data_IF_409781675215
#
_entry.id   IF_409781675215
#
_cell.length_a   1.000
_cell.length_b   1.000
_cell.length_c   1.000
_cell.angle_alpha   90.00
_cell.angle_beta   90.00
_cell.angle_gamma   90.00
#
_symmetry.space_group_name_H-M   'P 1'
#
loop_
_entity.id
_entity.type
_entity.pdbx_description
1 polymer ?
#
# COMPACT_ATOMS: atom_id res chain seq x y z
N UNK A 1 2.08 27.92 -1.05
CA UNK A 1 2.60 27.75 0.14
C UNK A 1 1.19 26.86 0.77
N UNK A 2 0.29 27.94 0.96
CA UNK A 2 -0.25 27.60 2.07
C UNK A 2 -1.70 26.58 1.34
N UNK A 3 -2.03 26.18 0.26
CA UNK A 3 -2.78 24.91 -1.05
C UNK A 3 -1.91 23.86 -0.32
N UNK A 4 -0.71 23.43 -0.61
CA UNK A 4 0.09 22.41 -0.18
C UNK A 4 -0.28 21.96 1.24
N UNK A 5 -0.47 22.90 2.13
CA UNK A 5 -0.27 22.58 3.78
C UNK A 5 -1.86 22.03 4.24
N UNK A 6 -2.61 22.92 3.14
CA UNK A 6 -3.76 22.37 3.88
C UNK A 6 -4.27 21.08 2.89
N UNK A 7 -3.62 20.64 2.20
CA UNK A 7 -3.79 19.37 1.43
C UNK A 7 -3.75 18.25 2.32
N UNK A 8 -2.47 18.66 2.99
CA UNK A 8 -1.62 17.72 3.78
C UNK A 8 -1.94 17.45 5.14
N UNK A 9 -2.13 18.65 5.33
CA UNK A 9 -3.58 18.16 7.02
C UNK A 9 -4.60 17.75 7.09
N UNK A 10 -5.39 18.13 5.50
CA UNK A 10 -6.81 16.85 5.61
C UNK A 10 -6.07 15.29 5.21
N UNK A 11 -5.24 15.15 4.54
CA UNK A 11 -4.92 13.60 4.12
C UNK A 11 -4.88 12.87 5.75
N UNK A 12 -3.99 13.53 6.25
CA UNK A 12 -3.52 13.42 7.77
C UNK A 12 -4.57 13.22 8.88
N UNK A 13 -5.57 14.15 8.46
CA UNK A 13 -6.88 13.76 9.27
C UNK A 13 -7.42 12.80 8.93
N UNK A 14 -7.66 12.89 7.73
CA UNK A 14 -8.24 11.52 7.13
C UNK A 14 -7.77 10.23 7.33
N UNK A 15 -6.84 9.81 7.19
CA UNK A 15 -5.86 8.63 7.84
C UNK A 15 -5.90 8.65 8.70
N UNK A 16 -5.90 9.47 10.27
CA UNK A 16 -5.78 9.31 11.20
C UNK A 16 -7.37 9.11 11.57
N UNK A 17 -8.31 9.27 11.46
CA UNK A 17 -10.00 8.93 11.51
C UNK A 17 -10.40 7.70 10.95
N UNK A 18 -9.82 7.34 9.52
CA UNK A 18 -10.04 5.94 9.00
C UNK A 18 -9.20 5.04 9.98
N UNK A 19 -8.14 5.35 10.07
CA UNK A 19 -7.13 4.41 10.61
C UNK A 19 -7.45 4.15 12.48
N UNK A 20 -8.23 5.15 13.18
CA UNK A 20 -8.69 5.10 14.24
C UNK A 20 -10.12 4.60 14.54
N UNK A 21 -10.80 4.82 13.42
CA UNK A 21 -12.03 3.81 13.67
C UNK A 21 -11.69 2.73 13.04
N UNK A 22 -10.82 1.72 12.62
CA UNK A 22 -10.29 0.43 12.06
C UNK A 22 -10.20 -0.10 13.52
N UNK A 23 -9.07 0.87 14.56
CA UNK A 23 -8.52 0.01 15.40
C UNK A 23 -9.53 0.26 16.97
N UNK A 24 -10.19 0.96 16.79
CA UNK A 24 -11.48 1.13 17.95
C UNK A 24 -12.33 0.28 17.75
N UNK A 25 -12.94 0.48 16.44
CA UNK A 25 -13.87 -0.80 16.19
C UNK A 25 -13.78 -1.80 16.87
N UNK A 26 -12.98 -2.96 16.59
CA UNK A 26 -12.42 -4.36 16.84
C UNK A 26 -12.28 -4.13 18.60
N UNK A 27 -11.85 -2.49 19.14
CA UNK A 27 -10.98 -2.93 20.50
C UNK A 27 -12.97 -2.70 21.31
N UNK A 28 -13.55 -1.89 21.37
CA UNK A 28 -15.02 -1.43 21.80
C UNK A 28 -15.62 -2.47 21.99
N UNK A 29 -15.91 -4.10 20.35
CA UNK A 29 -16.57 -4.79 20.43
C UNK A 29 -15.92 -5.86 21.00
N UNK A 30 -14.58 -6.31 21.44
CA UNK A 30 -14.01 -7.07 22.58
C UNK A 30 -14.86 -6.81 23.64
N UNK A 31 -14.38 -5.51 24.18
CA UNK A 31 -14.60 -4.83 25.65
C UNK A 31 -16.87 -5.07 25.79
N UNK A 32 -16.96 -4.70 25.07
CA UNK A 32 -18.35 -4.90 25.29
C UNK A 32 -19.27 -5.85 25.13
N UNK A 33 -18.54 -7.07 24.42
CA UNK A 33 -18.99 -8.62 24.44
C UNK A 33 -18.24 -8.91 26.17
N UNK A 34 -16.95 -8.65 26.67
CA UNK A 34 -16.74 -8.79 28.02
C UNK A 34 -17.28 -8.49 28.55
N UNK A 35 -18.39 -6.99 28.65
CA UNK A 35 -19.36 -7.02 29.91
C UNK A 35 -20.42 -7.36 29.29
N UNK A 36 -20.75 -8.45 28.40
CA UNK A 36 -21.49 -9.36 28.62
C UNK A 36 -23.43 -8.42 28.05
N UNK A 37 -22.52 -7.32 27.35
CA UNK A 37 -23.94 -6.76 25.88
C UNK A 37 -23.27 -7.43 24.70
N UNK A 38 -24.55 -7.17 24.07
CA UNK A 38 -24.17 -7.68 22.50
C UNK A 38 -23.25 -6.81 21.68
N UNK A 39 -22.26 -7.23 20.80
CA UNK A 39 -21.46 -6.38 20.06
C UNK A 39 -21.79 -5.85 18.92
N UNK A 40 -21.29 -5.15 18.56
CA UNK A 40 -21.57 -3.73 17.49
C UNK A 40 -21.99 -4.45 16.31
N UNK A 41 -23.11 -4.53 15.88
CA UNK A 41 -23.16 -5.76 14.44
C UNK A 41 -22.45 -5.04 13.72
N UNK A 42 -22.29 -6.22 12.65
CA UNK A 42 -21.41 -5.82 11.75
C UNK A 42 -19.92 -5.45 11.32
N UNK A 43 -19.49 -5.18 12.68
CA UNK A 43 -17.82 -4.65 12.96
C UNK A 43 -17.23 -5.01 12.45
N UNK A 44 -16.73 -6.99 12.22
CA UNK A 44 -15.60 -7.72 11.13
C UNK A 44 -16.16 -6.96 9.80
N UNK A 45 -17.35 -7.07 9.33
CA UNK A 45 -17.35 -6.41 7.79
C UNK A 45 -17.11 -4.51 7.62
N UNK A 46 -17.53 -3.89 8.37
CA UNK A 46 -17.19 -2.63 8.45
C UNK A 46 -15.35 -2.36 8.57
N UNK A 47 -14.86 -3.31 9.08
CA UNK A 47 -13.27 -3.51 9.40
C UNK A 47 -12.57 -3.82 8.15
N UNK A 48 -13.09 -4.78 7.84
CA UNK A 48 -12.61 -5.38 5.94
C UNK A 48 -12.71 -4.30 4.93
N UNK A 49 -13.63 -3.19 5.12
CA UNK A 49 -14.05 -2.21 4.31
C UNK A 49 -13.52 -0.96 4.46
N UNK A 50 -13.25 -0.65 5.88
CA UNK A 50 -12.21 0.37 6.29
C UNK A 50 -10.63 -0.02 5.77
N UNK A 51 -10.30 -0.66 5.46
CA UNK A 51 -8.77 -1.38 4.93
C UNK A 51 -8.80 -0.80 3.60
N UNK A 52 -9.59 -1.25 3.27
CA UNK A 52 -10.13 -0.41 1.63
C UNK A 52 -9.08 1.26 1.69
N UNK A 53 -9.71 1.53 2.41
CA UNK A 53 -9.67 3.19 2.67
C UNK A 53 -8.51 3.50 3.21
N UNK A 54 -7.68 2.48 4.09
CA UNK A 54 -6.48 3.05 4.74
C UNK A 54 -5.40 2.34 3.45
N UNK A 55 -5.99 1.69 2.66
CA UNK A 55 -4.90 0.64 1.30
C UNK A 55 -4.69 2.28 0.25
N UNK A 56 -6.06 2.71 -0.18
CA UNK A 56 -6.17 4.01 -1.12
C UNK A 56 -5.41 5.37 -0.63
N UNK A 57 -5.40 5.80 0.54
CA UNK A 57 -4.82 6.57 1.41
C UNK A 57 -3.31 6.10 1.52
N UNK A 58 -2.71 5.02 2.20
CA UNK A 58 -1.66 5.06 1.82
C UNK A 58 -1.24 4.80 0.81
N UNK A 59 -1.65 4.92 -0.60
CA UNK A 59 -1.17 4.90 -1.66
C UNK A 59 -1.06 6.29 -2.11
N UNK A 60 -2.05 7.25 -2.01
CA UNK A 60 -1.94 8.34 -2.10
C UNK A 60 -0.99 9.13 -1.61
N UNK A 61 -0.85 8.84 -0.35
CA UNK A 61 0.81 8.81 0.80
C UNK A 61 1.97 8.55 0.17
N UNK A 62 1.85 7.80 0.14
CA UNK A 62 3.13 6.55 -0.63
C UNK A 62 3.71 6.95 -2.18
N UNK A 63 2.49 7.73 -2.66
CA UNK A 63 2.64 8.51 -3.86
C UNK A 63 3.40 9.89 -3.69
N UNK A 64 3.03 10.99 -2.75
CA UNK A 64 3.28 11.91 -2.17
C UNK A 64 4.55 11.79 -1.84
N UNK A 65 4.49 10.93 -1.10
CA UNK A 65 6.57 10.41 -0.42
C UNK A 65 7.83 9.90 -1.05
N UNK A 66 6.95 9.57 -3.19
CA UNK A 66 7.86 8.60 -3.68
C UNK A 66 8.02 7.40 -3.41
N UNK A 67 7.34 6.94 -2.24
CA UNK A 67 7.66 5.36 -1.65
C UNK A 67 6.63 4.11 -2.12
N UNK A 68 6.67 4.64 -3.13
CA UNK A 68 5.94 3.25 -3.72
C UNK A 68 6.94 2.57 -4.27
N UNK A 69 7.05 1.06 -4.31
CA UNK A 69 7.09 0.02 -4.78
C UNK A 69 7.43 0.17 -5.82
N UNK A 70 9.19 0.15 -6.36
CA UNK A 70 9.51 0.43 -7.52
C UNK A 70 10.74 -0.84 -7.61
N UNK A 71 11.01 -1.24 -8.91
CA UNK A 71 12.24 -2.18 -8.85
C UNK A 71 13.71 -1.30 -8.89
N UNK A 72 13.70 0.10 -9.39
CA UNK A 72 14.77 0.76 -9.25
C UNK A 72 15.15 1.74 -8.06
N UNK A 73 16.15 1.52 -7.63
CA UNK A 73 16.91 2.69 -6.54
C UNK A 73 16.03 3.90 -6.41
N UNK A 74 16.27 4.46 -7.95
CA UNK A 74 15.52 5.85 -7.62
C UNK A 74 14.04 5.79 -7.78
N UNK A 75 13.25 6.47 -7.43
CA UNK A 75 11.37 6.24 -7.76
C UNK A 75 11.13 7.44 -8.78
N UNK A 76 10.35 7.16 -9.70
CA UNK A 76 9.77 7.83 -11.01
C UNK A 76 9.48 9.06 -10.69
N UNK A 77 8.91 9.15 -9.67
CA UNK A 77 8.10 10.65 -8.85
C UNK A 77 8.94 11.27 -8.47
N UNK A 78 10.32 10.95 -8.07
CA UNK A 78 11.29 12.30 -7.46
C UNK A 78 10.86 13.52 -8.66
N UNK A 79 10.99 14.66 -8.32
CA UNK A 79 11.07 15.91 -9.24
C UNK A 79 12.84 15.72 -9.75
N UNK A 80 13.01 15.59 -10.97
CA UNK A 80 14.10 15.48 -11.89
C UNK A 80 14.71 16.91 -11.78
N UNK A 81 16.21 16.89 -11.06
CA UNK A 81 17.02 17.64 -11.66
C UNK A 81 17.50 17.54 -12.81
N UNK A 82 17.99 17.16 -13.71
CA UNK A 82 18.11 16.95 -15.23
C UNK A 82 16.97 16.73 -15.80
N UNK A 83 16.17 16.65 -17.10
CA UNK A 83 15.48 16.48 -17.74
C UNK A 83 15.82 15.08 -18.50
N UNK A 84 15.35 13.84 -18.43
CA UNK A 84 15.63 12.71 -18.89
C UNK A 84 14.13 12.12 -19.66
N UNK A 85 14.72 11.89 -21.38
CA UNK A 85 13.83 11.30 -21.95
C UNK A 85 12.81 10.64 -21.57
N UNK A 86 13.30 9.42 -21.20
CA UNK A 86 13.20 8.08 -20.75
C UNK A 86 12.15 8.53 -19.28
N UNK A 87 12.50 8.66 -18.54
CA UNK A 87 11.71 9.49 -17.16
C UNK A 87 10.63 9.94 -17.66
N UNK A 88 10.55 10.79 -18.41
CA UNK A 88 9.36 11.49 -19.11
C UNK A 88 8.37 10.63 -19.67
N UNK A 89 9.13 9.95 -20.46
CA UNK A 89 7.73 8.75 -21.01
C UNK A 89 7.54 8.23 -20.32
N UNK A 90 8.25 7.47 -19.32
CA UNK A 90 7.47 6.39 -18.19
C UNK A 90 6.30 7.22 -17.14
N UNK A 91 6.48 8.14 -17.25
CA UNK A 91 5.68 9.19 -16.27
C UNK A 91 4.37 9.12 -16.89
N UNK A 92 4.19 9.38 -18.20
CA UNK A 92 3.01 9.52 -19.39
C UNK A 92 2.21 8.52 -19.46
N UNK A 93 3.70 7.47 -19.33
CA UNK A 93 2.69 5.77 -19.45
C UNK A 93 1.83 5.54 -18.16
N UNK A 94 2.68 5.73 -17.10
CA UNK A 94 2.40 5.82 -15.50
C UNK A 94 0.66 6.45 -15.46
N UNK A 95 0.78 7.95 -16.20
CA UNK A 95 -0.69 8.45 -16.29
C UNK A 95 -1.83 8.02 -16.64
N UNK A 96 -1.40 7.58 -17.72
CA UNK A 96 -2.52 6.72 -18.55
C UNK A 96 -2.76 5.39 -18.17
N UNK A 97 -2.40 4.79 -17.52
CA UNK A 97 -2.55 3.77 -17.12
C UNK A 97 -3.59 4.11 -15.25
N UNK A 98 -3.51 5.03 -14.89
CA UNK A 98 -3.66 5.26 -13.60
C UNK A 98 -4.91 5.90 -13.89
N UNK A 99 -5.10 7.07 -15.00
CA UNK A 99 -6.39 7.47 -16.22
C UNK A 99 -7.49 6.23 -16.57
N UNK A 100 -7.16 5.25 -16.52
CA UNK A 100 -7.58 3.79 -17.25
C UNK A 100 -7.85 3.24 -15.94
N UNK A 101 -7.49 3.07 -14.98
CA UNK A 101 -7.83 2.89 -13.41
C UNK A 101 -8.90 3.32 -12.96
N UNK A 102 -8.34 4.70 -13.05
CA UNK A 102 -9.83 5.70 -12.73
C UNK A 102 -11.21 5.62 -12.92
N UNK A 103 -11.25 5.28 -14.84
CA UNK A 103 -12.38 5.31 -15.38
C UNK A 103 -12.83 3.76 -15.19
N UNK A 104 -12.35 2.89 -14.93
CA UNK A 104 -12.56 1.44 -14.31
C UNK A 104 -13.17 1.42 -13.07
N UNK A 105 -12.91 2.20 -12.29
CA UNK A 105 -13.62 2.22 -10.63
C UNK A 105 -14.42 3.55 -10.96
N UNK A 106 -14.66 4.41 -11.42
CA UNK A 106 -15.98 4.97 -11.66
C UNK A 106 -16.70 4.34 -12.64
N UNK A 107 -16.64 3.57 -13.42
CA UNK A 107 -17.50 2.78 -14.13
C UNK A 107 -18.23 1.71 -12.71
N UNK A 108 -17.32 1.08 -12.13
CA UNK A 108 -18.10 0.28 -11.03
C UNK A 108 -18.88 1.01 -10.00
N UNK A 109 -17.90 2.10 -9.35
CA UNK A 109 -19.14 2.87 -8.59
C UNK A 109 -20.84 3.01 -9.37
N UNK A 110 -20.62 3.25 -10.36
CA UNK A 110 -21.69 3.81 -11.37
C UNK A 110 -22.67 2.79 -11.64
N UNK A 111 -22.13 1.27 -11.30
CA UNK A 111 -22.58 0.03 -11.85
C UNK A 111 -23.58 -0.59 -10.30
N UNK A 112 -22.51 -0.19 -9.43
CA UNK A 112 -23.37 -0.50 -8.12
C UNK A 112 -24.01 0.35 -7.21
N UNK A 113 -24.02 1.71 -7.58
CA UNK A 113 -25.10 2.82 -7.44
C UNK A 113 -26.36 2.46 -7.98
N UNK A 114 -26.44 2.04 -9.48
CA UNK A 114 -27.51 1.65 -10.07
C UNK A 114 -28.29 0.39 -9.47
N UNK A 115 -27.40 -0.34 -8.67
CA UNK A 115 -28.04 -1.90 -8.29
C UNK A 115 -27.30 -1.77 -6.73
N UNK A 116 -27.59 -1.08 -5.76
CA UNK A 116 -27.23 -0.35 -4.30
C UNK A 116 -27.17 -2.21 -3.56
N UNK A 117 -26.22 -2.74 -3.03
CA UNK A 117 -25.74 -3.54 -1.84
C UNK A 117 -25.66 -2.95 -0.69
N UNK A 118 -26.59 -3.36 0.16
CA UNK A 118 -26.21 -3.26 1.67
C UNK A 118 -24.88 -3.61 2.51
N UNK A 119 -23.71 -3.54 2.90
CA UNK A 119 -22.30 -4.64 3.50
C UNK A 119 -23.40 -3.89 5.37
N UNK A 120 -24.12 -3.09 5.55
CA UNK A 120 -24.66 -3.25 7.44
C UNK A 120 -25.30 -2.13 7.12
N UNK A 121 -26.20 -1.86 8.13
CA UNK A 121 -28.18 -1.32 7.97
C UNK A 121 -27.65 0.09 7.63
N UNK A 122 -27.77 0.61 6.67
CA UNK A 122 -27.51 2.30 6.39
C UNK A 122 -26.33 2.54 5.40
N UNK A 123 -25.02 1.77 5.49
CA UNK A 123 -23.71 1.62 5.05
C UNK A 123 -24.03 0.47 3.32
N UNK A 124 -23.94 1.72 2.51
CA UNK A 124 -23.83 1.13 1.15
C UNK A 124 -22.58 0.95 0.58
N UNK A 125 -22.58 -0.45 -0.80
CA UNK A 125 -20.81 -0.28 -1.13
C UNK A 125 -20.65 0.62 -1.51
N UNK A 126 -21.14 0.96 -2.91
CA UNK A 126 -20.84 2.24 -3.50
C UNK A 126 -20.21 3.07 -3.27
N UNK A 127 -20.70 3.69 -1.80
CA UNK A 127 -20.37 4.82 -0.67
C UNK A 127 -18.45 4.21 -0.58
N UNK A 128 -18.64 3.07 0.03
CA UNK A 128 -16.95 2.78 0.36
C UNK A 128 -16.62 2.71 -0.79
N UNK A 129 -16.42 2.18 -1.96
CA UNK A 129 -15.59 2.00 -3.02
C UNK A 129 -15.46 3.02 -3.62
N UNK A 130 -15.78 4.62 -3.48
CA UNK A 130 -15.66 6.15 -4.25
C UNK A 130 -14.24 6.15 -3.76
N UNK A 131 -13.34 5.75 -2.59
CA UNK A 131 -12.32 5.91 -2.45
C UNK A 131 -11.17 5.59 -3.86
N UNK A 132 -11.85 4.24 -4.35
CA UNK A 132 -11.04 3.81 -5.63
C UNK A 132 -10.84 5.56 -6.36
N UNK A 133 -11.91 5.48 -7.18
CA UNK A 133 -11.40 6.82 -7.65
C UNK A 133 -11.06 7.93 -7.78
N UNK A 134 -11.34 8.02 -5.92
CA UNK A 134 -10.79 9.46 -5.50
C UNK A 134 -8.79 9.06 -5.45
N UNK A 135 -8.83 7.96 -4.91
CA UNK A 135 -7.14 7.74 -4.88
C UNK A 135 -6.82 7.70 -6.27
N UNK A 136 -7.00 6.74 -7.17
CA UNK A 136 -6.37 7.04 -8.52
C UNK A 136 -6.17 8.97 -9.33
N UNK A 137 -7.83 9.12 -8.87
CA UNK A 137 -7.75 10.92 -9.42
C UNK A 137 -6.03 11.34 -8.62
N UNK A 138 -6.06 11.11 -7.44
CA UNK A 138 -5.17 12.06 -6.22
C UNK A 138 -4.29 11.59 -6.95
N UNK A 139 -3.55 10.60 -6.98
CA UNK A 139 -2.48 9.98 -7.52
C UNK A 139 -2.44 10.45 -9.32
N UNK A 140 -2.73 10.44 -9.92
CA UNK A 140 -2.97 11.10 -11.32
C UNK A 140 -2.17 12.57 -11.23
N UNK A 141 -3.21 13.12 -10.25
CA UNK A 141 -3.33 14.71 -10.00
C UNK A 141 -1.56 14.95 -9.63
N UNK A 142 -1.66 14.06 -8.76
CA UNK A 142 0.22 14.10 -8.14
C UNK A 142 1.35 13.89 -9.10
N UNK A 143 0.90 13.12 -10.27
CA UNK A 143 1.92 12.88 -10.69
C UNK A 143 2.05 13.86 -11.85
N UNK A 144 0.87 14.21 -12.41
CA UNK A 144 1.05 16.03 -13.38
C UNK A 144 1.57 16.67 -12.63
N UNK A 145 1.05 16.85 -11.34
CA UNK A 145 2.21 17.97 -10.82
C UNK A 145 3.65 17.67 -10.70
N UNK A 146 4.04 16.77 -10.38
CA UNK A 146 5.34 16.19 -10.26
C UNK A 146 6.26 16.06 -11.65
N UNK A 147 5.63 16.04 -12.86
CA UNK A 147 5.90 15.33 -13.81
C UNK A 147 7.11 16.23 -15.06
N UNK A 148 7.16 17.55 -14.63
CA UNK A 148 7.65 18.74 -15.49
C UNK A 148 7.98 19.64 -14.57
N UNK A 149 8.81 20.86 -14.84
CA UNK A 149 8.75 22.00 -14.58
C UNK A 149 7.79 23.00 -15.40
N UNK A 150 7.96 22.53 -16.69
CA UNK A 150 7.73 23.33 -18.04
C UNK A 150 6.08 23.08 -17.92
N UNK A 151 5.34 24.23 -18.04
CA UNK A 151 3.56 24.02 -18.48
C UNK A 151 3.45 22.94 -19.87
N UNK A 152 4.77 23.37 -20.61
CA UNK A 152 4.74 22.60 -22.63
C UNK A 152 4.24 21.54 -21.75
N UNK A 153 4.89 20.20 -21.21
CA UNK A 153 5.37 19.21 -20.90
C UNK A 153 4.15 18.56 -20.03
N UNK A 154 3.16 19.57 -19.63
CA UNK A 154 2.29 18.98 -18.23
C UNK A 154 1.01 19.06 -19.57
N UNK A 155 1.09 20.02 -20.52
CA UNK A 155 -0.36 19.93 -21.54
C UNK A 155 0.23 18.53 -22.51
N UNK A 156 1.15 17.98 -22.54
CA UNK A 156 1.09 17.47 -23.26
C UNK A 156 1.30 15.97 -23.34
N UNK A 157 1.09 15.94 -21.83
CA UNK A 157 0.80 14.92 -20.89
C UNK A 157 -0.71 14.34 -21.20
N UNK A 158 -1.74 15.53 -20.97
CA UNK A 158 -2.98 15.58 -20.79
C UNK A 158 -3.63 15.24 -22.37
N UNK A 159 -2.60 16.01 -23.29
CA UNK A 159 -3.12 15.34 -24.64
C UNK A 159 -2.82 14.02 -24.82
N UNK A 160 -1.61 13.36 -24.63
CA UNK A 160 -1.32 11.98 -24.87
C UNK A 160 -2.48 11.29 -24.10
N UNK A 161 -3.00 11.41 -22.61
CA UNK A 161 -3.62 10.83 -21.95
C UNK A 161 -4.90 10.80 -23.00
N UNK A 162 -5.70 11.85 -23.66
CA UNK A 162 -6.74 11.91 -24.13
C UNK A 162 -6.47 11.34 -25.37
N UNK A 163 -5.66 11.35 -25.76
CA UNK A 163 -5.34 10.38 -27.42
C UNK A 163 -5.26 8.93 -27.08
N UNK A 164 -4.43 8.80 -25.69
CA UNK A 164 -4.90 7.23 -25.70
C UNK A 164 -6.55 6.75 -24.88
N UNK A 165 -6.83 7.65 -24.47
CA UNK A 165 -8.41 7.08 -24.09
C UNK A 165 -9.51 7.05 -25.82
N UNK A 166 -9.11 8.31 -26.90
CA UNK A 166 -9.63 8.14 -27.78
C UNK A 166 -9.11 6.48 -28.52
N UNK A 167 -7.76 6.20 -28.19
CA UNK A 167 -7.80 5.26 -29.09
C UNK A 167 -8.19 4.06 -28.31
N UNK A 168 -8.65 3.66 -27.50
CA UNK A 168 -8.84 2.68 -26.39
C UNK A 168 -10.56 2.68 -26.57
N UNK A 169 -11.24 3.84 -27.62
CA UNK A 169 -12.92 3.73 -28.04
C UNK A 169 -12.73 3.04 -29.08
N UNK A 170 -12.07 3.04 -30.11
CA UNK A 170 -11.59 2.49 -31.68
C UNK A 170 -11.04 0.99 -31.44
N UNK A 171 -12.63 -0.09 -32.59
CA UNK A 171 -11.94 -1.40 -32.47
C UNK A 171 -10.66 -2.01 -32.78
N UNK A 172 -10.33 -1.05 -33.57
CA UNK A 172 -9.29 -1.23 -34.84
C UNK A 172 -8.16 -1.68 -34.32
N UNK A 173 -7.83 -1.10 -33.39
CA UNK A 173 -6.37 -0.80 -32.03
C UNK A 173 -7.01 -1.94 -31.29
N UNK A 174 -7.80 -2.65 -31.05
CA UNK A 174 -8.14 -3.43 -30.02
C UNK A 174 -7.84 -4.62 -30.84
N UNK A 175 -8.36 -5.00 -31.97
CA UNK A 175 -7.67 -6.31 -32.15
C UNK A 175 -6.33 -6.75 -32.95
N UNK A 176 -5.56 -5.73 -32.50
CA UNK A 176 -4.31 -5.59 -33.44
C UNK A 176 -3.31 -6.21 -31.99
N UNK A 177 -2.86 -7.32 -32.78
CA UNK A 177 -1.66 -7.82 -32.05
C UNK A 177 -0.59 -7.19 -31.50
N UNK A 178 0.04 -6.61 -33.02
CA UNK A 178 1.00 -6.23 -33.03
C UNK A 178 0.98 -4.66 -31.64
N UNK A 179 -0.61 -4.18 -31.59
CA UNK A 179 -0.55 -3.08 -30.59
C UNK A 179 -0.21 -3.50 -29.41
N UNK A 180 -0.58 -4.45 -28.87
CA UNK A 180 -0.47 -5.05 -27.96
C UNK A 180 0.65 -5.45 -27.43
N UNK A 181 1.70 -6.11 -28.11
CA UNK A 181 3.13 -6.59 -27.56
C UNK A 181 3.73 -4.87 -27.74
N UNK A 182 3.53 -3.94 -28.90
CA UNK A 182 4.04 -2.51 -28.55
C UNK A 182 3.66 -2.11 -27.19
N UNK A 183 2.64 -1.92 -26.87
CA UNK A 183 2.04 -1.25 -25.62
C UNK A 183 2.66 -2.40 -24.31
N UNK A 184 2.54 -3.45 -24.33
CA UNK A 184 3.51 -4.25 -23.45
C UNK A 184 5.16 -3.76 -23.03
N UNK A 185 5.81 -3.56 -24.08
CA UNK A 185 7.02 -2.78 -24.26
C UNK A 185 7.19 -1.46 -23.78
N UNK A 186 6.35 -1.15 -24.14
CA UNK A 186 6.47 0.68 -23.41
C UNK A 186 6.04 0.35 -21.97
N UNK A 187 5.27 -0.60 -21.17
CA UNK A 187 4.44 -1.00 -19.72
C UNK A 187 6.20 -1.25 -19.12
N UNK A 188 6.73 -2.01 -19.68
CA UNK A 188 8.57 -2.59 -19.17
C UNK A 188 9.14 -1.72 -19.43
N UNK A 189 9.48 -0.89 -20.19
CA UNK A 189 10.02 0.33 -20.62
C UNK A 189 9.64 1.49 -19.28
N UNK A 190 8.81 1.09 -18.75
CA UNK A 190 8.25 2.60 -17.73
C UNK A 190 9.01 1.83 -16.24
N UNK A 191 8.81 0.33 -15.72
CA UNK A 191 8.76 -0.17 -15.01
C UNK A 191 11.00 0.11 -14.83
N UNK A 192 11.43 -0.25 -16.00
CA UNK A 192 12.79 0.15 -16.08
C UNK A 192 13.30 0.99 -15.49
N UNK A 193 12.60 2.58 -16.15
CA UNK A 193 12.80 3.79 -15.49
C UNK A 193 12.44 4.34 -13.63
N UNK A 194 11.65 3.40 -13.45
CA UNK A 194 11.52 3.12 -11.86
C UNK A 194 10.15 3.47 -12.18
N UNK A 195 8.99 3.11 -12.89
CA UNK A 195 7.51 3.17 -12.33
C UNK A 195 7.60 2.00 -11.22
N UNK A 196 6.42 2.18 -10.42
CA UNK A 196 6.10 1.71 -9.42
C UNK A 196 5.82 -0.15 -9.64
N UNK A 197 5.73 -0.43 -9.38
CA UNK A 197 5.15 -2.24 -9.53
C UNK A 197 3.25 -2.12 -9.68
N UNK A 198 2.68 -1.34 -9.25
CA UNK A 198 1.58 -1.30 -9.61
C UNK A 198 1.16 -0.85 -10.83
N UNK A 199 2.08 -0.04 -11.35
CA UNK A 199 1.85 0.76 -12.57
C UNK A 199 2.23 -0.43 -13.42
N UNK A 200 3.17 -1.33 -13.31
CA UNK A 200 3.17 -2.51 -14.50
C UNK A 200 2.16 -3.46 -14.41
N UNK A 201 1.72 -4.08 -12.99
CA UNK A 201 0.98 -5.22 -13.19
C UNK A 201 -1.15 -4.58 -13.52
N UNK A 202 -0.88 -3.37 -12.94
CA UNK A 202 -2.49 -2.69 -13.60
C UNK A 202 -2.36 -2.28 -14.57
N UNK A 203 -1.36 -1.55 -15.01
CA UNK A 203 -1.36 -1.45 -16.98
C UNK A 203 -1.57 -2.25 -17.55
N UNK A 204 -1.09 -3.66 -17.33
CA UNK A 204 -0.56 -5.04 -17.91
C UNK A 204 -2.36 -5.35 -18.04
N UNK A 205 -2.93 -5.49 -16.72
CA UNK A 205 -4.28 -5.43 -16.65
C UNK A 205 -5.33 -5.08 -17.26
N UNK A 206 -5.28 -3.73 -17.52
CA UNK A 206 -5.71 -2.80 -18.52
C UNK A 206 -5.64 -2.99 -19.73
N UNK A 207 -4.63 -3.54 -20.18
CA UNK A 207 -3.98 -4.18 -21.82
C UNK A 207 -4.98 -5.42 -21.82
N UNK A 208 -4.47 -6.18 -20.87
CA UNK A 208 -5.23 -7.38 -21.34
C UNK A 208 -6.83 -7.49 -21.22
N UNK A 209 -7.31 -7.28 -20.74
CA UNK A 209 -8.73 -6.77 -20.11
C UNK A 209 -9.91 -6.28 -21.23
N UNK A 210 -8.95 -4.88 -21.93
CA UNK A 210 -9.09 -4.36 -22.88
C UNK A 210 -9.55 -5.26 -24.39
N UNK A 211 -8.35 -5.95 -24.22
CA UNK A 211 -8.03 -6.74 -25.60
C UNK A 211 -8.96 -7.87 -25.61
N UNK A 212 -9.18 -7.96 -24.50
CA UNK A 212 -10.44 -9.20 -24.36
C UNK A 212 -11.86 -9.28 -24.44
N UNK A 213 -11.93 -7.60 -25.13
CA UNK A 213 -13.68 -6.77 -24.97
C UNK A 213 -13.91 -7.17 -23.19
N UNK A 214 -13.26 -7.60 -21.97
CA UNK A 214 -13.91 -7.48 -20.99
C UNK A 214 -14.25 -5.78 -20.13
N UNK A 215 -14.98 -5.20 -19.82
CA UNK A 215 -14.93 -4.02 -18.88
C UNK A 215 -13.77 -3.93 -17.98
N UNK A 216 -13.00 -3.06 -17.91
CA UNK A 216 -11.91 -2.32 -16.98
C UNK A 216 -12.66 -1.97 -15.79
N UNK A 217 -13.75 -1.94 -15.73
CA UNK A 217 -14.41 -2.32 -14.08
C UNK A 217 -14.16 -3.25 -13.08
N UNK A 218 -13.93 -4.61 -13.78
CA UNK A 218 -13.24 -5.99 -13.50
C UNK A 218 -12.68 -5.74 -13.11
N UNK A 219 -11.38 -4.77 -13.14
CA UNK A 219 -10.11 -4.58 -12.48
C UNK A 219 -10.75 -4.17 -11.33
N UNK A 220 -11.11 -3.25 -11.25
CA UNK A 220 -12.15 -2.63 -9.65
C UNK A 220 -12.51 -2.94 -9.00
N UNK A 221 -13.55 -3.95 -9.43
CA UNK A 221 -14.18 -4.83 -8.97
C UNK A 221 -12.90 -6.12 -8.24
N UNK A 222 -12.11 -6.62 -8.92
CA UNK A 222 -11.76 -7.69 -8.64
C UNK A 222 -10.21 -7.06 -7.38
N UNK A 223 -9.77 -6.25 -7.51
CA UNK A 223 -9.08 -5.26 -6.67
C UNK A 223 -10.25 -5.04 -5.15
N UNK A 224 -11.47 -4.40 -5.35
CA UNK A 224 -12.24 -4.33 -4.41
C UNK A 224 -12.07 -5.56 -3.35
N UNK A 225 -12.90 -6.88 -3.98
CA UNK A 225 -12.93 -8.09 -3.64
C UNK A 225 -11.66 -8.48 -2.88
N UNK A 226 -10.37 -8.62 -3.13
CA UNK A 226 -9.00 -8.54 -2.74
C UNK A 226 -8.89 -8.05 -1.64
N UNK A 227 -9.34 -6.85 -1.60
CA UNK A 227 -8.59 -5.53 -0.13
C UNK A 227 -9.79 -5.75 0.35
N UNK A 228 -10.94 -5.89 0.41
CA UNK A 228 -12.07 -6.54 1.60
C UNK A 228 -12.11 -8.19 1.64
N UNK A 229 -10.85 -8.61 1.70
CA UNK A 229 -10.50 -10.02 2.37
C UNK A 229 -10.58 -10.03 4.46
N UNK A 230 -11.60 -10.94 4.70
CA UNK A 230 -11.05 -10.45 5.92
C UNK A 230 -10.13 -11.02 6.70
N UNK A 231 -8.61 -11.19 6.18
CA UNK A 231 -7.52 -11.48 6.14
C UNK A 231 -6.64 -10.22 6.20
N UNK A 232 -7.07 -9.11 5.76
CA UNK A 232 -6.30 -8.01 5.31
C UNK A 232 -6.51 -6.77 6.21
N UNK A 233 -7.34 -6.76 7.00
CA UNK A 233 -6.94 -5.74 8.23
C UNK A 233 -6.62 -6.46 9.32
N UNK A 234 -5.51 -7.09 9.41
CA UNK A 234 -4.94 -7.60 10.55
C UNK A 234 -3.36 -7.49 9.88
N UNK A 235 -3.28 -6.58 8.43
CA UNK A 235 -2.11 -5.92 8.68
C UNK A 235 -1.79 -4.78 9.43
N UNK A 236 -2.51 -3.88 8.64
CA UNK A 236 -3.08 -2.29 9.70
C UNK A 236 -3.04 -2.80 11.43
N UNK A 237 -4.03 -3.62 11.71
CA UNK A 237 -4.18 -3.76 13.22
C UNK A 237 -2.63 -4.36 13.59
N UNK A 238 -1.55 -5.05 13.28
CA UNK A 238 -0.71 -5.74 14.11
C UNK A 238 0.51 -4.46 13.84
N UNK A 239 0.93 -3.67 12.60
CA UNK A 239 1.45 -2.79 12.58
C UNK A 239 0.84 -1.90 13.72
N UNK A 240 -0.28 -1.62 14.06
CA UNK A 240 -0.39 -0.40 14.45
C UNK A 240 0.48 -1.15 16.53
N UNK A 241 -0.04 -2.49 16.64
CA UNK A 241 0.17 -3.21 18.04
C UNK A 241 1.94 -3.32 18.21
N UNK A 242 2.29 -3.09 17.04
CA UNK A 242 4.03 -3.55 17.05
C UNK A 242 4.43 -2.16 17.41
N UNK A 243 4.04 -1.01 16.80
CA UNK A 243 3.92 0.34 16.95
C UNK A 243 4.21 0.80 18.55
N UNK A 244 2.65 0.43 19.01
CA UNK A 244 2.63 0.40 20.85
C UNK A 244 3.18 -0.61 21.74
N UNK A 245 3.68 -1.24 21.24
CA UNK A 245 4.90 -2.18 21.51
C UNK A 245 6.04 -1.90 22.09
N UNK A 246 6.29 -1.15 20.76
CA UNK A 246 7.96 -0.47 20.59
C UNK A 246 7.67 0.92 22.06
N UNK A 247 6.84 1.82 21.32
CA UNK A 247 7.05 2.83 21.90
C UNK A 247 6.60 2.96 23.28
N UNK A 248 5.93 2.19 24.06
CA UNK A 248 6.02 1.48 25.33
C UNK A 248 6.63 1.44 26.30
N UNK A 249 8.03 1.22 25.53
CA UNK A 249 9.13 0.09 26.34
C UNK A 249 8.83 -0.68 26.56
N UNK A 250 7.89 -1.60 25.89
CA UNK A 250 7.79 -3.36 26.11
C UNK A 250 8.74 -4.40 25.52
N UNK A 251 9.28 -3.70 24.04
CA UNK A 251 10.30 -4.18 23.79
C UNK A 251 11.50 -4.19 24.47
N UNK A 252 12.16 -3.24 25.29
CA UNK A 252 13.15 -3.91 26.16
C UNK A 252 12.93 -4.32 27.03
N UNK A 253 11.64 -4.37 28.10
CA UNK A 253 11.53 -4.98 29.31
C UNK A 253 11.59 -6.86 28.70
N UNK A 254 10.77 -7.39 27.33
CA UNK A 254 10.79 -9.11 26.70
C UNK A 254 12.22 -8.77 26.68
N UNK A 255 12.99 -8.06 26.22
CA UNK A 255 14.78 -8.19 25.46
C UNK A 255 15.32 -8.79 26.62
N UNK A 256 14.90 -7.79 28.09
CA UNK A 256 15.79 -8.44 29.20
C UNK A 256 15.27 -9.57 30.08
N UNK A 257 13.93 -10.14 29.77
CA UNK A 257 13.43 -11.20 30.10
C UNK A 257 13.83 -12.50 29.76
N UNK A 258 13.68 -12.17 28.02
CA UNK A 258 14.57 -13.52 27.06
C UNK A 258 16.07 -13.48 27.33
N UNK A 259 16.88 -12.02 27.77
CA UNK A 259 18.19 -12.30 27.98
C UNK A 259 18.53 -12.76 29.22
N UNK A 260 17.71 -13.13 30.12
CA UNK A 260 17.35 -13.68 31.83
C UNK A 260 17.72 -15.30 31.34
N UNK A 261 16.52 -15.33 30.61
CA UNK A 261 15.97 -16.67 30.05
C UNK A 261 16.78 -17.55 29.25
N UNK A 262 17.66 -16.95 28.43
CA UNK A 262 18.46 -17.83 27.19
C UNK A 262 20.53 -16.87 27.37
N UNK A 263 20.28 -15.77 28.23
CA UNK A 263 21.56 -15.37 27.78
C UNK A 263 22.69 -16.33 28.13
N UNK A 264 22.52 -17.31 28.92
CA UNK A 264 23.20 -18.13 29.67
C UNK A 264 23.95 -19.22 28.64
N UNK A 265 23.10 -19.45 27.15
CA UNK A 265 23.37 -20.47 26.37
C UNK A 265 24.93 -19.27 25.37
N UNK A 266 25.77 -20.26 24.96
CA UNK A 266 27.30 -19.34 24.44
C UNK A 266 26.62 -18.80 22.86
N UNK A 267 27.24 -17.72 22.89
CA UNK A 267 26.57 -16.81 21.65
C UNK A 267 25.15 -16.34 22.12
N UNK A 268 25.11 -15.71 23.47
CA UNK A 268 23.76 -15.49 23.89
C UNK A 268 23.05 -14.62 23.48
N UNK A 269 23.71 -13.58 22.95
CA UNK A 269 22.89 -12.47 22.84
C UNK A 269 21.99 -12.81 21.42
N UNK A 270 22.94 -13.13 20.39
CA UNK A 270 22.48 -13.28 19.16
C UNK A 270 21.41 -14.58 19.43
N UNK A 271 21.04 -15.44 20.46
CA UNK A 271 20.52 -16.37 20.53
C UNK A 271 19.12 -15.89 21.38
N UNK A 272 19.45 -14.79 21.83
CA UNK A 272 18.47 -14.23 22.56
C UNK A 272 17.62 -13.37 21.73
N UNK A 273 18.30 -12.58 20.70
CA UNK A 273 17.52 -11.88 19.70
C UNK A 273 16.66 -12.97 18.53
N UNK A 274 16.79 -14.03 18.08
CA UNK A 274 16.64 -14.70 17.43
C UNK A 274 14.82 -15.38 18.45
N UNK A 275 15.33 -15.54 19.54
CA UNK A 275 13.96 -15.80 20.33
C UNK A 275 13.32 -14.98 20.25
N UNK A 276 13.75 -13.20 20.76
CA UNK A 276 12.78 -12.35 20.97
C UNK A 276 12.72 -11.66 19.48
N UNK A 277 12.66 -11.80 18.57
CA UNK A 277 12.23 -11.20 17.36
C UNK A 277 11.21 -12.51 17.00
N UNK A 278 11.81 -13.62 16.62
CA UNK A 278 10.72 -15.13 16.58
C UNK A 278 9.13 -14.97 17.73
N UNK A 279 9.01 -14.77 18.56
CA UNK A 279 8.39 -14.11 19.81
C UNK A 279 7.33 -12.98 18.93
N UNK A 280 8.07 -11.63 18.88
CA UNK A 280 7.47 -10.43 18.81
C UNK A 280 6.38 -10.98 17.25
N UNK A 281 8.19 -11.08 16.31
CA UNK A 281 6.89 -11.63 14.79
C UNK A 281 5.74 -12.68 14.95
N UNK A 282 5.54 -13.19 15.88
CA UNK A 282 4.40 -14.15 16.31
C UNK A 282 3.28 -13.46 16.44
N UNK A 283 3.55 -12.30 17.37
CA UNK A 283 2.50 -11.78 17.59
C UNK A 283 2.39 -10.52 17.33
N UNK A 284 3.34 -10.01 16.66
CA UNK A 284 2.76 -9.30 15.19
C UNK A 284 2.13 -9.32 14.10
N UNK A 285 2.00 -10.48 13.72
CA UNK A 285 1.89 -11.17 12.21
C UNK A 285 2.81 -10.95 10.98
N UNK A 286 4.24 -10.04 11.55
CA UNK A 286 4.90 -9.73 10.30
C UNK A 286 6.21 -9.34 10.60
N UNK A 287 7.03 -9.81 9.90
CA UNK A 287 8.36 -9.70 9.97
C UNK A 287 9.37 -8.24 9.78
N UNK A 288 8.67 -7.65 9.07
CA UNK A 288 8.81 -6.15 9.11
C UNK A 288 8.49 -5.23 9.76
N UNK A 289 7.52 -5.40 10.88
CA UNK A 289 7.05 -4.39 12.48
C UNK A 289 8.04 -4.62 12.82
N UNK A 290 8.79 -6.00 13.61
CA UNK A 290 9.33 -6.60 13.97
C UNK A 290 10.57 -5.78 13.96
N UNK A 291 11.18 -5.97 12.52
CA UNK A 291 12.30 -4.61 12.44
C UNK A 291 12.07 -3.51 12.76
N UNK A 292 11.28 -3.14 12.43
CA UNK A 292 11.04 -1.42 12.52
C UNK A 292 10.84 -1.01 14.28
N UNK A 293 10.06 -2.21 14.98
CA UNK A 293 9.84 -2.14 16.55
C UNK A 293 11.26 -2.55 17.29
N UNK A 294 11.82 -3.20 16.88
CA UNK A 294 13.00 -3.99 17.78
C UNK A 294 14.76 -3.28 16.92
N UNK A 295 14.21 -3.35 15.29
CA UNK A 295 15.77 -2.93 14.90
C UNK A 295 16.83 -1.45 15.55
N UNK A 296 16.13 -0.75 15.84
CA UNK A 296 16.91 0.28 16.13
C UNK A 296 17.27 0.38 17.92
N UNK A 297 16.83 -0.98 18.53
CA UNK A 297 17.33 -1.13 19.83
C UNK A 297 18.30 -1.97 19.59
N UNK A 298 18.51 -3.59 18.70
CA UNK A 298 18.95 -4.62 18.35
C UNK A 298 20.09 -4.47 17.93
N UNK A 299 20.20 -3.19 16.91
CA UNK A 299 21.47 -3.15 16.25
C UNK A 299 22.20 -2.27 16.59
N UNK A 300 22.34 -1.48 17.72
CA UNK A 300 23.21 -0.81 18.05
C UNK A 300 23.65 -1.38 19.03
N UNK A 301 22.71 -2.35 20.28
CA UNK A 301 23.11 -3.54 21.07
C UNK A 301 24.25 -4.28 20.84
N UNK A 302 24.24 -4.99 19.57
CA UNK A 302 24.86 -5.82 18.86
C UNK A 302 26.60 -5.11 18.49
N UNK A 303 25.88 -3.93 17.84
CA UNK A 303 27.50 -3.15 17.65
C UNK A 303 28.31 -2.88 18.93
N UNK A 304 27.92 -2.70 20.17
CA UNK A 304 28.17 -2.51 21.37
C UNK A 304 28.89 -4.03 21.60
N UNK A 305 28.23 -4.51 21.73
CA UNK A 305 28.89 -6.66 22.03
C UNK A 305 29.90 -6.80 21.26
N UNK A 306 30.32 -6.07 19.94
CA UNK A 306 31.30 -6.29 18.94
C UNK A 306 31.09 -7.27 17.96
N UNK A 307 29.75 -7.34 17.43
CA UNK A 307 29.31 -8.05 16.53
C UNK A 307 29.97 -6.90 15.07
N UNK A 308 29.93 -7.60 13.85
CA UNK A 308 30.44 -6.99 12.79
C UNK A 308 28.75 -6.74 12.04
N UNK A 309 28.91 -5.39 11.63
CA UNK A 309 28.09 -4.98 10.88
C UNK A 309 27.07 -5.75 9.91
N UNK A 310 27.77 -6.68 9.20
CA UNK A 310 26.69 -7.27 8.22
C UNK A 310 26.41 -8.66 8.87
N UNK A 311 26.70 -8.95 9.88
CA UNK A 311 26.16 -9.63 10.74
C UNK A 311 24.76 -9.81 12.14
N UNK A 312 24.94 -8.38 12.15
CA UNK A 312 23.90 -7.60 12.79
C UNK A 312 22.70 -7.77 12.04
N UNK A 313 23.08 -6.86 10.77
CA UNK A 313 22.00 -6.60 10.11
C UNK A 313 21.38 -8.10 9.60
N UNK A 314 21.96 -9.16 9.01
CA UNK A 314 21.56 -10.27 8.47
C UNK A 314 21.06 -11.20 9.77
N UNK A 315 21.33 -11.28 10.94
CA UNK A 315 20.71 -11.35 12.06
C UNK A 315 19.07 -10.80 12.03
N UNK A 316 19.57 -9.84 12.47
CA UNK A 316 17.66 -8.85 12.66
C UNK A 316 17.10 -8.97 11.48
N UNK A 317 17.56 -9.15 10.30
CA UNK A 317 16.69 -9.65 9.07
C UNK A 317 15.96 -10.74 9.06
N UNK A 318 16.57 -12.08 9.24
CA UNK A 318 16.20 -13.26 9.28
C UNK A 318 15.66 -13.68 10.29
N UNK A 319 16.09 -13.39 11.53
CA UNK A 319 15.57 -13.89 13.20
C UNK A 319 14.02 -13.21 12.68
N UNK A 320 13.74 -11.31 12.49
CA UNK A 320 12.15 -11.34 11.86
C UNK A 320 11.57 -12.64 11.27
N UNK A 321 11.89 -12.96 10.68
CA UNK A 321 11.12 -13.79 9.08
C UNK A 321 10.94 -15.36 10.19
N UNK A 322 11.71 -15.86 11.18
CA UNK A 322 11.43 -17.17 11.99
C UNK A 322 9.82 -16.94 12.73
N UNK A 323 9.71 -16.16 13.06
CA UNK A 323 8.61 -15.57 13.90
C UNK A 323 7.34 -16.16 13.10
N UNK A 324 7.45 -16.08 11.46
CA UNK A 324 6.55 -16.18 10.72
C UNK A 324 5.61 -17.91 10.71
N UNK A 325 6.94 -18.63 11.40
CA UNK A 325 6.85 -20.31 11.54
C UNK A 325 6.00 -20.40 12.38
N UNK A 326 5.80 -19.65 13.44
CA UNK A 326 4.77 -20.10 14.62
C UNK A 326 3.75 -19.92 14.18
N UNK A 327 2.54 -20.85 14.58
CA UNK A 327 1.51 -21.41 14.03
C UNK A 327 0.90 -20.21 14.58
N UNK A 328 -0.47 -18.81 14.03
CA UNK A 328 -0.62 -18.28 14.41
C UNK A 328 -1.97 -18.36 15.63
#
# INVERSE_FOLDING_TARGET
MKIKEYIKRSENILTIGVFSILAIFPAVEIITRILGRPGIPASPILVQHMTLWIGFIGAVLATRQNKLLSLTREPLFSPDSVFSNGRWIAKNISFVIIVALFWGSISLVMIEYNYPIQISPGVYRWFIQLIMPIGFLLIAFQIFLKSSKEQLFRILMLLIGILFVVIGNYDVFRGSVYFLWISIGFILFSMFYGAPIFIGLGGLAVLFFWHDYTPISAISAETYRIVVSPTLPTIPLFTLAGYILAESRSSERIFYLFRAAFGWIPGGTPIVIVFLCGFFTALTGGSGVAILALGGLLFPLLKKEGYSELFSLGLITLAGSLGLLFPP
#
